data_IF_018351782629
#
_entry.id   IF_018351782629
#
_cell.length_a   1.000
_cell.length_b   1.000
_cell.length_c   1.000
_cell.angle_alpha   90.00
_cell.angle_beta   90.00
_cell.angle_gamma   90.00
#
_symmetry.space_group_name_H-M   'P 1'
#
loop_
_entity.id
_entity.type
_entity.pdbx_description
1 polymer ?
#
# COMPACT_ATOMS: atom_id res chain seq x y z
N UNK A 1 20.18 -54.16 15.36
CA UNK A 1 20.94 -53.04 14.98
C UNK A 1 20.32 -51.48 15.60
N UNK A 2 20.34 -50.58 16.43
CA UNK A 2 20.26 -49.39 16.76
C UNK A 2 20.17 -48.08 15.66
N UNK A 3 18.85 -47.57 15.57
CA UNK A 3 19.49 -46.16 14.34
C UNK A 3 20.08 -45.51 15.34
N UNK A 4 20.71 -44.54 14.61
CA UNK A 4 21.81 -43.40 14.82
C UNK A 4 20.96 -42.39 14.94
N UNK A 5 21.51 -41.53 16.49
CA UNK A 5 20.80 -40.42 16.67
C UNK A 5 20.76 -39.32 15.57
N UNK A 6 20.44 -38.37 15.52
CA UNK A 6 20.54 -37.11 14.93
C UNK A 6 20.91 -35.84 15.79
N UNK A 7 22.19 -35.48 15.52
CA UNK A 7 22.79 -34.53 15.93
C UNK A 7 22.38 -33.27 15.14
N UNK A 8 21.32 -32.12 15.67
CA UNK A 8 20.88 -31.22 15.31
C UNK A 8 22.04 -29.66 15.95
N UNK A 9 22.89 -29.45 15.29
CA UNK A 9 23.82 -28.67 14.98
C UNK A 9 23.74 -27.94 13.47
N UNK A 10 22.95 -26.95 13.16
CA UNK A 10 23.65 -26.41 11.94
C UNK A 10 24.94 -25.48 11.95
N UNK A 11 25.89 -25.49 11.45
CA UNK A 11 26.85 -24.39 11.56
C UNK A 11 26.46 -23.10 12.02
N UNK A 12 26.70 -22.05 12.90
CA UNK A 12 26.64 -21.08 12.90
C UNK A 12 27.14 -20.29 12.18
N UNK A 13 26.36 -19.49 10.94
CA UNK A 13 27.30 -18.35 10.14
C UNK A 13 28.05 -17.28 11.09
N UNK A 14 29.21 -16.68 10.68
CA UNK A 14 29.25 -15.57 11.60
C UNK A 14 28.62 -14.41 11.33
N UNK A 15 28.30 -13.73 12.18
CA UNK A 15 27.67 -12.09 11.63
C UNK A 15 28.06 -11.10 11.39
N UNK A 16 28.97 -11.62 10.47
CA UNK A 16 29.65 -9.99 9.78
C UNK A 16 28.29 -9.60 8.50
N UNK A 17 28.21 -8.39 9.11
CA UNK A 17 27.71 -7.58 8.37
C UNK A 17 28.12 -6.65 7.44
N UNK A 18 27.94 -7.14 5.86
CA UNK A 18 28.42 -6.29 4.31
C UNK A 18 28.90 -4.64 4.94
N UNK A 19 29.74 -4.56 4.32
CA UNK A 19 30.38 -3.20 4.53
C UNK A 19 29.80 -2.02 3.78
N UNK A 20 28.50 -2.55 2.90
CA UNK A 20 28.25 -1.21 2.62
C UNK A 20 26.90 -0.84 3.19
N UNK A 21 27.53 -0.57 4.41
CA UNK A 21 26.26 0.41 5.68
C UNK A 21 27.36 1.89 5.76
N UNK A 22 28.46 1.80 5.38
CA UNK A 22 29.32 2.55 5.84
C UNK A 22 29.31 3.99 5.57
N UNK A 23 28.03 4.40 5.07
CA UNK A 23 27.96 6.14 4.48
C UNK A 23 26.31 6.38 4.73
N UNK A 24 25.90 6.34 5.87
CA UNK A 24 24.99 6.58 6.01
C UNK A 24 24.82 8.31 6.68
N UNK A 25 24.23 9.44 6.39
CA UNK A 25 24.31 10.13 7.57
C UNK A 25 23.38 10.24 9.15
N UNK A 26 24.50 10.41 9.81
CA UNK A 26 24.55 10.45 11.43
C UNK A 26 23.06 10.88 11.59
N UNK A 27 22.11 11.00 10.95
CA UNK A 27 21.51 12.14 11.89
C UNK A 27 19.83 11.96 10.84
N UNK A 28 19.48 10.84 10.97
CA UNK A 28 17.77 11.11 10.30
C UNK A 28 17.36 10.73 11.60
N UNK A 29 16.17 12.12 11.71
CA UNK A 29 15.38 12.24 12.75
C UNK A 29 14.09 11.81 12.63
N UNK A 30 13.56 10.87 13.05
CA UNK A 30 12.00 10.36 13.40
C UNK A 30 11.50 11.05 14.05
N UNK A 31 10.86 11.66 13.83
CA UNK A 31 9.67 12.47 14.80
C UNK A 31 8.18 11.86 14.32
N UNK A 32 7.44 11.19 15.28
CA UNK A 32 6.23 10.26 15.20
C UNK A 32 5.21 12.31 16.03
N UNK A 33 4.66 12.16 14.62
CA UNK A 33 3.62 13.38 15.16
C UNK A 33 2.39 12.83 16.48
N UNK A 34 1.74 13.59 16.30
CA UNK A 34 0.69 12.89 17.51
C UNK A 34 -0.35 12.36 17.19
N UNK A 35 -0.88 11.98 15.85
CA UNK A 35 -1.40 11.27 15.53
C UNK A 35 -0.90 9.91 15.02
N UNK A 36 0.01 9.14 15.72
CA UNK A 36 0.64 7.87 16.31
C UNK A 36 1.38 7.45 14.42
N UNK A 37 1.00 7.29 13.56
CA UNK A 37 0.23 6.74 11.88
C UNK A 37 1.24 6.89 11.45
N UNK A 38 2.64 7.92 11.40
CA UNK A 38 2.64 9.27 10.49
C UNK A 38 4.15 9.35 10.98
N UNK A 39 4.66 9.54 10.13
CA UNK A 39 6.34 9.76 10.03
C UNK A 39 6.86 10.63 9.11
N UNK A 40 7.18 12.12 9.62
CA UNK A 40 8.45 13.01 9.08
C UNK A 40 9.75 12.49 9.15
N UNK A 41 10.17 12.38 8.20
CA UNK A 41 11.92 11.98 7.72
C UNK A 41 12.14 12.80 7.41
N UNK A 42 13.04 13.85 8.38
CA UNK A 42 13.60 14.87 8.42
C UNK A 42 15.39 14.63 9.13
N UNK A 43 16.40 15.19 7.72
CA UNK A 43 17.90 15.37 8.57
C UNK A 43 18.29 16.56 8.37
N UNK A 44 18.57 17.25 9.19
CA UNK A 44 19.44 18.93 9.42
C UNK A 44 19.94 19.32 7.75
N UNK A 45 19.87 19.95 7.30
CA UNK A 45 20.10 21.13 6.48
C UNK A 45 20.19 19.93 4.76
N UNK A 46 19.12 19.06 4.86
CA UNK A 46 18.39 18.23 3.95
C UNK A 46 17.04 18.22 3.44
N UNK A 47 16.57 17.98 2.25
CA UNK A 47 15.05 18.69 1.81
C UNK A 47 14.28 17.21 2.38
N UNK A 48 13.38 17.49 2.88
CA UNK A 48 12.87 16.66 3.81
C UNK A 48 11.45 15.72 2.96
N UNK A 49 11.41 14.32 3.36
CA UNK A 49 10.25 13.27 2.74
C UNK A 49 9.54 12.79 4.33
N UNK A 50 7.97 13.45 3.70
CA UNK A 50 7.20 13.31 4.71
C UNK A 50 6.44 11.41 4.26
N UNK A 51 6.32 10.46 4.77
CA UNK A 51 5.57 8.79 4.47
C UNK A 51 4.47 8.71 5.28
N UNK A 52 3.85 8.03 4.64
CA UNK A 52 2.72 7.67 5.10
C UNK A 52 2.71 6.54 5.30
N UNK A 53 1.74 5.71 6.45
CA UNK A 53 2.37 4.27 6.90
C UNK A 53 0.77 3.64 8.06
N UNK A 54 -0.18 4.62 8.18
CA UNK A 54 -1.64 4.68 8.17
C UNK A 54 -1.90 3.68 7.71
N UNK A 55 -3.26 3.12 8.82
CA UNK A 55 -4.37 2.19 8.43
C UNK A 55 -5.04 2.58 7.48
N UNK A 56 -5.68 2.15 6.44
CA UNK A 56 -6.45 2.79 4.95
C UNK A 56 -7.75 3.61 5.64
N UNK A 57 -7.70 4.86 5.28
CA UNK A 57 -8.82 4.96 5.55
C UNK A 57 -10.39 4.83 4.97
N UNK A 58 -11.26 5.21 5.77
CA UNK A 58 -13.03 4.56 5.51
C UNK A 58 -12.94 6.00 4.80
N UNK A 59 -13.52 5.74 3.70
CA UNK A 59 -14.46 6.58 3.18
C UNK A 59 -16.00 6.55 3.34
N UNK A 60 -15.94 7.73 4.55
CA UNK A 60 -17.61 7.55 4.71
C UNK A 60 -18.39 8.59 4.16
N UNK A 61 -18.94 8.34 2.83
CA UNK A 61 -20.53 8.47 2.47
C UNK A 61 -21.13 7.61 2.19
N UNK A 62 -21.92 7.13 2.68
CA UNK A 62 -23.42 6.55 1.64
C UNK A 62 -24.32 7.58 1.34
N UNK A 63 -25.13 8.14 -0.12
CA UNK A 63 -25.90 8.79 -0.54
C UNK A 63 -26.83 9.19 0.26
N UNK A 64 -27.01 10.39 0.99
CA UNK A 64 -28.42 11.06 1.46
C UNK A 64 -29.13 10.51 0.72
N UNK A 65 -30.20 9.85 0.93
CA UNK A 65 -31.87 9.64 0.78
C UNK A 65 -32.35 11.01 0.74
N UNK A 66 -33.37 11.10 -0.35
CA UNK A 66 -34.07 12.00 -0.29
C UNK A 66 -34.82 12.84 0.78
N UNK A 67 -34.81 14.35 0.67
CA UNK A 67 -34.99 14.88 2.13
C UNK A 67 -36.69 14.58 2.60
N UNK A 68 -37.02 13.72 3.67
CA UNK A 68 -38.28 13.51 3.95
C UNK A 68 -38.87 15.33 4.61
N UNK A 69 -39.94 15.75 3.99
CA UNK A 69 -40.86 16.85 4.35
C UNK A 69 -41.38 17.07 6.05
N UNK A 70 -40.92 17.47 7.17
CA UNK A 70 -40.91 17.78 8.44
C UNK A 70 -40.80 18.64 8.89
N UNK A 71 -42.35 19.51 9.92
CA UNK A 71 -41.57 20.42 10.39
C UNK A 71 -40.22 20.63 11.47
N UNK A 72 -39.50 21.62 11.76
CA UNK A 72 -38.08 21.62 12.60
C UNK A 72 -38.71 21.77 14.08
N UNK A 73 -37.97 20.96 14.99
CA UNK A 73 -38.41 20.89 16.33
C UNK A 73 -37.33 22.16 16.35
N UNK A 74 -37.83 23.39 18.00
CA UNK A 74 -37.40 24.08 18.66
C UNK A 74 -35.67 24.35 19.14
N UNK A 75 -35.04 25.20 19.34
CA UNK A 75 -33.98 25.48 19.85
C UNK A 75 -33.62 25.04 21.57
N UNK A 76 -32.42 24.34 21.42
CA UNK A 76 -31.47 24.53 22.28
C UNK A 76 -30.41 24.15 22.70
N UNK A 77 -29.15 24.76 23.31
CA UNK A 77 -27.65 24.17 23.79
C UNK A 77 -26.46 24.00 22.48
N UNK A 78 -26.10 25.18 22.95
CA UNK A 78 -25.21 25.43 21.99
C UNK A 78 -23.88 24.58 21.35
N UNK A 79 -23.53 25.36 20.64
CA UNK A 79 -22.22 24.75 19.11
C UNK A 79 -22.02 25.63 18.58
N UNK A 80 -20.67 26.04 18.97
CA UNK A 80 -19.81 27.07 18.31
C UNK A 80 -20.17 26.59 16.84
N UNK A 81 -20.13 27.93 15.87
CA UNK A 81 -19.96 27.69 13.99
C UNK A 81 -18.46 27.53 14.07
N UNK A 82 -17.72 26.20 14.33
CA UNK A 82 -16.58 26.74 13.76
C UNK A 82 -16.19 24.94 13.10
N UNK A 83 -16.85 23.84 12.93
CA UNK A 83 -16.36 22.87 12.37
C UNK A 83 -17.89 22.30 11.34
N UNK A 84 -17.74 23.33 10.05
CA UNK A 84 -17.82 22.43 8.77
C UNK A 84 -17.23 21.03 8.29
N UNK A 85 -18.06 20.06 9.00
CA UNK A 85 -17.18 18.60 8.69
C UNK A 85 -16.73 19.29 6.69
N UNK A 86 -15.28 19.19 6.91
CA UNK A 86 -15.16 18.76 4.94
C UNK A 86 -15.81 17.65 4.35
N UNK A 87 -16.73 17.96 3.74
CA UNK A 87 -17.07 16.29 3.40
C UNK A 87 -15.72 15.82 2.05
N UNK A 88 -15.39 14.52 2.04
CA UNK A 88 -14.63 14.23 1.27
C UNK A 88 -13.42 13.81 1.26
N UNK A 89 -12.73 14.26 2.02
CA UNK A 89 -10.68 14.23 2.51
C UNK A 89 -10.95 13.36 3.29
N UNK A 90 -10.37 12.29 2.93
CA UNK A 90 -9.36 11.55 3.62
C UNK A 90 -7.89 11.92 4.70
N UNK A 91 -7.70 11.50 5.03
CA UNK A 91 -6.80 11.33 6.22
C UNK A 91 -5.73 11.35 5.40
N UNK A 92 -5.11 10.59 4.43
CA UNK A 92 -4.03 10.59 3.57
C UNK A 92 -3.90 12.12 2.84
N UNK A 93 -4.98 12.88 2.20
CA UNK A 93 -5.28 13.72 1.46
C UNK A 93 -4.81 15.10 2.51
N UNK A 94 -5.07 15.18 3.48
CA UNK A 94 -4.85 16.09 4.38
C UNK A 94 -3.29 16.35 4.90
N UNK A 95 -2.72 15.23 5.06
CA UNK A 95 -0.82 15.11 5.12
C UNK A 95 -0.46 15.53 4.07
N UNK A 96 -1.21 15.37 2.79
CA UNK A 96 -0.68 15.39 1.54
C UNK A 96 -0.29 17.11 1.46
N UNK A 97 -1.60 17.64 1.05
CA UNK A 97 -2.20 19.28 1.26
C UNK A 97 -0.95 20.28 2.89
N UNK A 98 -0.46 18.79 4.25
CA UNK A 98 0.37 19.40 5.03
C UNK A 98 1.63 19.45 4.72
N UNK A 99 1.95 18.00 4.01
CA UNK A 99 3.45 18.31 2.86
C UNK A 99 3.78 19.49 1.74
N UNK A 100 2.88 19.77 1.34
CA UNK A 100 2.55 20.26 -0.29
C UNK A 100 3.10 21.75 0.15
N UNK A 101 2.34 22.73 1.76
CA UNK A 101 2.71 23.73 2.42
C UNK A 101 3.93 23.62 2.65
N UNK A 102 4.32 22.63 3.42
CA UNK A 102 5.74 22.61 3.98
C UNK A 102 6.88 22.21 3.29
N UNK A 103 6.80 22.05 1.69
CA UNK A 103 7.73 22.47 0.95
C UNK A 103 8.53 20.77 0.98
N UNK A 104 7.83 20.20 1.00
CA UNK A 104 8.16 18.48 1.35
C UNK A 104 8.20 17.97 0.41
N UNK A 105 8.88 16.82 -0.01
CA UNK A 105 8.12 15.28 -0.66
C UNK A 105 7.00 14.35 0.28
N UNK A 106 6.03 13.84 -0.43
CA UNK A 106 4.69 13.18 0.51
C UNK A 106 4.84 11.99 -0.24
N UNK A 107 5.20 10.63 0.40
CA UNK A 107 5.05 9.12 0.04
C UNK A 107 3.54 8.53 0.23
N UNK A 108 2.69 8.42 -0.09
CA UNK A 108 1.17 7.94 -0.26
C UNK A 108 1.43 5.94 -0.32
N UNK A 109 1.50 5.62 0.88
CA UNK A 109 1.94 3.99 1.09
C UNK A 109 0.27 3.01 0.89
N UNK A 110 -0.88 3.86 1.78
CA UNK A 110 -1.98 3.43 1.92
C UNK A 110 -3.10 3.16 0.37
N UNK A 111 -4.22 2.75 0.40
CA UNK A 111 -4.99 2.75 -0.67
C UNK A 111 -5.84 4.23 -1.06
N UNK A 112 -5.83 5.25 0.00
CA UNK A 112 -6.56 6.18 -0.53
C UNK A 112 -6.03 7.12 -1.57
N UNK A 113 -6.85 7.60 -2.65
CA UNK A 113 -6.39 7.95 -3.71
C UNK A 113 -6.04 9.49 -3.38
N UNK A 114 -4.62 9.58 -3.68
CA UNK A 114 -3.64 10.60 -3.45
C UNK A 114 -2.45 11.22 -4.42
N UNK A 115 -1.54 10.29 -4.74
CA UNK A 115 -1.28 10.72 -6.06
C UNK A 115 -2.15 10.29 -7.39
N UNK A 116 -2.83 9.71 -7.20
CA UNK A 116 -3.70 10.03 -8.66
C UNK A 116 -5.03 10.78 -8.35
N UNK A 117 -4.65 11.74 -7.29
CA UNK A 117 -5.69 12.93 -7.92
C UNK A 117 -5.25 14.23 -8.79
N UNK A 118 -5.37 14.24 -9.99
CA UNK A 118 -4.34 14.90 -10.54
C UNK A 118 -4.53 16.48 -10.61
N UNK A 119 -5.82 17.12 -9.51
CA UNK A 119 -5.49 18.30 -9.37
C UNK A 119 -4.20 18.69 -8.08
N UNK A 120 -4.13 17.34 -7.49
CA UNK A 120 -3.00 17.50 -6.60
C UNK A 120 -1.56 17.36 -6.42
N UNK A 121 -1.79 16.46 -7.91
CA UNK A 121 -0.05 15.65 -8.71
C UNK A 121 -0.05 17.06 -9.40
N UNK A 122 -0.85 17.82 -10.10
CA UNK A 122 -0.45 19.31 -11.13
C UNK A 122 0.22 19.64 -9.51
N UNK A 123 -0.41 20.28 -8.54
CA UNK A 123 0.11 21.27 -7.63
C UNK A 123 1.85 20.93 -6.87
N UNK A 124 2.02 19.43 -6.58
CA UNK A 124 3.00 18.67 -6.54
C UNK A 124 4.39 19.33 -7.54
N UNK A 125 4.14 18.87 -8.61
CA UNK A 125 4.64 19.19 -9.78
C UNK A 125 5.11 21.02 -10.20
N UNK A 126 4.27 21.80 -10.00
CA UNK A 126 4.43 23.04 -10.26
C UNK A 126 5.43 23.55 -8.65
N UNK A 127 5.76 23.17 -7.54
CA UNK A 127 6.16 23.14 -6.75
C UNK A 127 7.22 22.46 -6.14
N UNK A 128 7.57 22.08 -7.81
CA UNK A 128 8.86 20.81 -7.62
C UNK A 128 9.30 19.69 -6.78
N UNK A 129 8.22 19.19 -5.70
CA UNK A 129 8.11 18.36 -5.11
C UNK A 129 7.80 16.81 -5.81
N UNK A 130 8.00 16.17 -5.21
CA UNK A 130 7.70 14.51 -5.30
C UNK A 130 6.34 14.21 -5.09
N UNK A 131 5.54 14.01 -5.19
CA UNK A 131 4.63 12.63 -4.85
C UNK A 131 4.10 11.19 -5.60
N UNK A 132 4.77 10.50 -4.78
CA UNK A 132 4.97 8.94 -4.73
C UNK A 132 3.37 8.34 -4.01
N UNK A 133 2.77 7.40 -5.25
CA UNK A 133 1.40 6.95 -4.42
C UNK A 133 0.83 6.54 -5.40
N UNK A 134 -0.45 5.25 -5.82
CA UNK A 134 -0.43 5.21 -4.31
C UNK A 134 -0.79 3.58 -4.16
N UNK A 135 -0.96 3.24 -2.66
CA UNK A 135 -1.08 1.68 -2.03
C UNK A 135 0.01 1.11 -2.22
N UNK A 136 1.14 1.05 -1.42
CA UNK A 136 2.99 0.04 -1.88
C UNK A 136 2.37 -1.47 -2.15
N UNK A 137 3.01 -1.78 -2.82
CA UNK A 137 3.14 -3.34 -3.22
C UNK A 137 4.28 -3.67 -2.15
N UNK A 138 4.29 -4.80 -2.19
CA UNK A 138 4.81 -5.38 -1.05
C UNK A 138 6.06 -6.38 -1.76
N UNK A 139 7.30 -6.01 -1.07
CA UNK A 139 8.73 -6.75 -1.85
C UNK A 139 8.04 -8.20 -2.63
N UNK A 140 7.31 -9.05 -1.66
CA UNK A 140 7.51 -10.32 -2.43
C UNK A 140 5.91 -10.73 -1.76
N UNK A 141 4.87 -9.87 -1.82
CA UNK A 141 3.20 -10.18 -1.87
C UNK A 141 2.54 -10.85 -2.92
N UNK A 142 1.33 -11.19 -2.13
CA UNK A 142 0.31 -11.90 -3.10
C UNK A 142 -0.07 -10.81 -4.10
N UNK A 143 -0.18 -10.13 -4.56
CA UNK A 143 -0.55 -9.29 -5.48
C UNK A 143 0.96 -9.25 -6.80
N UNK A 144 1.88 -9.15 -6.04
CA UNK A 144 3.24 -9.59 -6.69
C UNK A 144 3.43 -10.35 -7.81
N UNK A 145 3.10 -12.04 -6.65
CA UNK A 145 3.62 -12.86 -7.14
C UNK A 145 2.27 -13.35 -8.25
N UNK A 146 0.81 -12.88 -7.90
CA UNK A 146 -0.13 -13.13 -8.92
C UNK A 146 -0.22 -11.99 -10.10
N UNK A 147 0.60 -11.50 -10.28
CA UNK A 147 0.36 -10.41 -11.41
C UNK A 147 1.52 -11.20 -11.78
N UNK A 148 3.06 -11.80 -11.51
CA UNK A 148 3.71 -12.33 -12.28
C UNK A 148 3.47 -13.85 -13.13
N UNK A 149 2.76 -14.55 -12.20
CA UNK A 149 1.97 -15.43 -12.86
C UNK A 149 1.31 -15.52 -13.81
N UNK A 150 0.39 -14.40 -13.64
CA UNK A 150 -0.28 -13.74 -14.73
C UNK A 150 0.38 -13.45 -16.01
N UNK A 151 0.88 -12.94 -15.79
CA UNK A 151 1.76 -12.38 -16.93
C UNK A 151 2.57 -13.73 -17.47
N UNK A 152 3.13 -14.70 -16.92
CA UNK A 152 3.69 -15.55 -17.47
C UNK A 152 2.88 -16.43 -18.21
N UNK A 153 1.59 -16.79 -17.77
CA UNK A 153 0.32 -17.59 -18.54
C UNK A 153 0.33 -16.77 -19.80
N UNK A 154 0.20 -15.17 -20.18
CA UNK A 154 0.06 -14.88 -21.12
C UNK A 154 1.25 -14.31 -22.22
N UNK A 155 2.63 -14.40 -21.39
CA UNK A 155 3.79 -14.77 -22.10
C UNK A 155 3.90 -15.18 -22.96
N UNK A 156 3.43 -16.88 -22.35
CA UNK A 156 3.54 -18.06 -22.69
C UNK A 156 2.81 -19.09 -23.93
N UNK A 157 1.43 -17.84 -24.29
CA UNK A 157 0.54 -17.84 -25.25
C UNK A 157 -1.06 -18.50 -24.80
N UNK A 158 -0.73 -18.75 -23.12
CA UNK A 158 -2.23 -19.68 -22.95
C UNK A 158 -3.36 -18.57 -22.46
N UNK A 159 -4.16 -19.51 -22.60
CA UNK A 159 -5.74 -18.68 -22.52
C UNK A 159 -6.04 -18.74 -21.19
N UNK A 160 -5.93 -17.49 -20.21
CA UNK A 160 -6.37 -17.44 -18.81
C UNK A 160 -8.72 -17.63 -19.01
N UNK A 161 -8.47 -18.93 -18.11
CA UNK A 161 -10.05 -19.26 -18.07
C UNK A 161 -10.91 -18.32 -16.91
N UNK A 162 -9.75 -18.79 -15.78
CA UNK A 162 -10.61 -18.41 -14.46
C UNK A 162 -9.41 -18.05 -13.78
N UNK A 163 -8.91 -17.38 -12.59
CA UNK A 163 -8.46 -17.27 -11.36
C UNK A 163 -9.04 -16.46 -10.28
N UNK A 164 -8.40 -17.30 -8.82
CA UNK A 164 -9.08 -16.41 -7.81
C UNK A 164 -7.83 -15.93 -6.69
N UNK A 165 -7.85 -14.79 -5.77
CA UNK A 165 -7.06 -14.64 -4.91
C UNK A 165 -7.67 -14.46 -3.50
N UNK A 166 -7.84 -15.49 -2.15
CA UNK A 166 -7.78 -15.39 -1.10
C UNK A 166 -6.45 -14.82 -0.31
N UNK A 167 -6.80 -13.85 0.67
CA UNK A 167 -5.66 -13.39 1.80
C UNK A 167 -6.70 -13.58 2.95
N UNK A 168 -5.43 -13.93 3.72
CA UNK A 168 -6.01 -13.97 5.45
C UNK A 168 -4.72 -13.83 6.08
N UNK A 169 -5.03 -12.83 7.10
CA UNK A 169 -4.38 -12.25 7.58
C UNK A 169 -4.37 -11.84 9.74
N UNK A 170 -4.05 -11.88 10.29
CA UNK A 170 -3.80 -11.34 12.03
C UNK A 170 -3.40 -10.00 12.53
N UNK A 171 -3.37 -8.81 11.16
CA UNK A 171 -2.92 -7.74 11.77
C UNK A 171 -4.44 -6.67 12.00
N UNK A 172 -3.68 -5.86 12.70
CA UNK A 172 -4.54 -4.93 12.89
C UNK A 172 -5.32 -3.80 11.55
N UNK A 173 -4.04 -3.64 10.59
CA UNK A 173 -4.57 -3.91 9.03
C UNK A 173 -6.01 -4.69 8.69
N UNK A 174 -5.41 -5.78 8.77
CA UNK A 174 -6.62 -7.31 8.24
C UNK A 174 -8.24 -6.88 8.76
N UNK A 175 -7.86 -6.55 10.17
CA UNK A 175 -8.83 -6.49 11.47
C UNK A 175 -9.95 -5.30 10.07
N UNK A 176 -9.12 -4.02 10.09
CA UNK A 176 -9.66 -2.59 9.65
C UNK A 176 -10.56 -3.49 8.38
N UNK A 177 -9.68 -3.93 7.30
CA UNK A 177 -9.73 -4.31 6.43
C UNK A 177 -11.21 -4.70 6.00
N UNK A 178 -11.23 -5.74 7.03
CA UNK A 178 -12.75 -7.02 7.35
C UNK A 178 -13.85 -5.89 7.89
N UNK A 179 -13.67 -5.28 8.86
CA UNK A 179 -14.67 -4.22 9.44
C UNK A 179 -14.92 -3.31 8.11
N UNK A 180 -13.86 -3.11 7.13
CA UNK A 180 -14.33 -1.88 6.16
C UNK A 180 -14.01 -2.44 4.58
N UNK A 181 -14.65 -3.24 4.24
CA UNK A 181 -14.12 -4.23 3.28
C UNK A 181 -13.77 -3.66 1.91
N UNK A 182 -14.56 -1.94 1.57
CA UNK A 182 -14.64 -0.90 0.81
C UNK A 182 -13.26 -0.39 0.61
N UNK A 183 -12.45 -0.43 0.94
CA UNK A 183 -11.43 0.52 0.92
C UNK A 183 -10.37 0.26 0.32
N UNK A 184 -9.98 -1.19 -0.22
CA UNK A 184 -8.23 -1.80 -0.60
C UNK A 184 -8.73 -2.53 -1.88
N UNK A 185 -10.06 -3.15 -2.35
CA UNK A 185 -10.75 -3.61 -3.25
C UNK A 185 -10.27 -2.94 -4.79
N UNK A 186 -10.37 -1.73 -4.69
CA UNK A 186 -9.73 -0.91 -6.05
C UNK A 186 -8.64 -1.06 -6.67
N UNK A 187 -7.74 -0.93 -5.12
CA UNK A 187 -5.79 -1.01 -5.32
C UNK A 187 -5.59 -2.62 -5.91
N UNK A 188 -6.03 -3.43 -5.47
CA UNK A 188 -5.98 -4.83 -5.71
C UNK A 188 -6.20 -5.20 -7.21
N UNK A 189 -7.34 -4.81 -7.83
CA UNK A 189 -7.79 -4.82 -8.78
C UNK A 189 -7.17 -4.34 -10.26
N UNK A 190 -6.59 -2.49 -9.64
CA UNK A 190 -5.75 -1.83 -10.26
C UNK A 190 -4.31 -3.41 -10.68
N UNK A 191 -3.87 -3.65 -9.15
CA UNK A 191 -2.65 -4.56 -9.45
C UNK A 191 -2.27 -5.67 -10.42
N UNK A 192 -3.59 -6.27 -10.94
CA UNK A 192 -4.12 -7.67 -11.60
C UNK A 192 -4.59 -7.45 -12.85
N UNK A 193 -5.13 -6.31 -12.94
CA UNK A 193 -5.42 -5.55 -14.81
C UNK A 193 -6.44 -6.69 -15.43
N UNK A 194 -6.95 -7.70 -14.98
CA UNK A 194 -7.78 -8.37 -15.31
C UNK A 194 -9.09 -8.76 -14.81
N UNK A 195 -10.13 -8.81 -15.82
CA UNK A 195 -11.67 -9.26 -15.39
C UNK A 195 -11.92 -10.54 -14.94
N UNK A 196 -11.03 -11.50 -15.26
CA UNK A 196 -10.96 -12.46 -15.24
C UNK A 196 -10.55 -13.40 -13.66
N UNK A 197 -10.05 -12.45 -13.21
CA UNK A 197 -9.26 -12.40 -11.08
C UNK A 197 -10.27 -12.01 -10.68
N UNK A 198 -10.62 -13.09 -9.50
CA UNK A 198 -11.90 -12.90 -8.59
C UNK A 198 -11.18 -12.85 -7.27
N UNK A 199 -11.00 -11.71 -6.45
CA UNK A 199 -10.55 -11.69 -5.52
C UNK A 199 -11.54 -11.65 -4.14
N UNK A 200 -11.15 -13.10 -3.58
CA UNK A 200 -12.37 -13.25 -2.45
C UNK A 200 -12.14 -12.08 -1.21
N UNK A 201 -12.89 -12.01 -0.52
CA UNK A 201 -13.36 -11.25 0.75
C UNK A 201 -11.60 -11.57 1.61
N UNK A 202 -11.37 -10.64 2.39
CA UNK A 202 -10.15 -10.31 3.24
C UNK A 202 -10.28 -11.56 4.35
N UNK A 203 -10.00 -12.45 5.12
CA UNK A 203 -9.82 -12.98 5.98
C UNK A 203 -9.15 -12.75 6.77
N UNK A 204 -9.91 -12.14 8.89
CA UNK A 204 -8.74 -11.54 9.94
C UNK A 204 -8.98 -13.07 10.89
N UNK A 205 -7.51 -13.33 11.05
CA UNK A 205 -7.66 -14.62 11.90
C UNK A 205 -6.15 -14.32 12.54
N UNK A 206 -6.89 -13.83 14.14
CA UNK A 206 -5.82 -13.04 14.99
C UNK A 206 -4.20 -14.18 15.37
N UNK A 207 -4.39 -15.13 15.41
CA UNK A 207 -3.54 -16.62 15.68
C UNK A 207 -2.81 -16.09 14.71
N UNK A 208 -2.82 -15.67 13.26
CA UNK A 208 -1.33 -15.37 12.49
C UNK A 208 -0.74 -14.12 12.85
N UNK A 209 -1.34 -13.47 13.59
CA UNK A 209 0.09 -11.94 14.00
C UNK A 209 0.09 -11.14 12.42
N UNK A 210 1.03 -11.07 12.43
CA UNK A 210 1.97 -10.55 11.49
C UNK A 210 2.53 -11.54 9.82
N UNK A 211 2.25 -12.86 10.34
CA UNK A 211 2.16 -13.46 9.16
C UNK A 211 1.23 -12.76 8.67
N UNK A 212 0.91 -13.08 7.06
CA UNK A 212 -0.21 -13.25 5.79
C UNK A 212 0.02 -14.45 5.23
N UNK A 213 -0.90 -14.87 4.95
CA UNK A 213 -1.28 -16.24 4.54
C UNK A 213 -2.24 -15.98 2.82
N UNK A 214 -2.05 -16.08 2.05
CA UNK A 214 -2.88 -15.76 0.49
C UNK A 214 -2.50 -17.48 -0.06
N UNK A 215 -4.00 -17.26 -0.82
CA UNK A 215 -4.33 -18.59 -1.61
C UNK A 215 -4.11 -17.74 -3.01
N UNK A 216 -3.57 -18.29 -4.23
CA UNK A 216 -3.96 -18.16 -5.37
C UNK A 216 -4.06 -19.25 -6.71
N UNK A 217 -4.87 -18.83 -7.41
CA UNK A 217 -5.28 -20.16 -8.30
C UNK A 217 -5.38 -19.56 -9.45
N UNK A 218 -4.90 -20.40 -10.61
CA UNK A 218 -4.57 -19.60 -11.97
C UNK A 218 -5.11 -21.12 -12.75
N UNK A 219 -6.26 -20.89 -13.49
CA UNK A 219 -6.83 -21.62 -14.65
C UNK A 219 -6.66 -21.35 -15.75
N UNK A 220 -5.80 -22.06 -16.72
CA UNK A 220 -5.91 -22.05 -17.91
C UNK A 220 -5.73 -22.77 -19.19
N UNK A 221 -5.78 -22.31 -20.30
CA UNK A 221 -5.98 -23.68 -21.39
C UNK A 221 -4.46 -23.34 -22.53
N UNK A 222 -3.80 -24.29 -22.71
CA UNK A 222 -2.31 -24.39 -23.57
C UNK A 222 -2.53 -24.76 -24.41
N UNK A 223 -1.52 -25.01 -25.72
CA UNK A 223 -2.07 -25.79 -26.93
C UNK A 223 -2.46 -26.86 -26.96
N UNK A 224 -3.28 -27.16 -27.90
CA UNK A 224 -4.40 -28.21 -28.28
C UNK A 224 -5.32 -28.26 -27.61
N UNK A 225 -6.28 -27.13 -26.66
CA UNK A 225 -6.61 -26.85 -25.30
C UNK A 225 -6.66 -28.01 -24.20
N UNK A 226 -5.16 -28.33 -24.19
CA UNK A 226 -5.11 -28.64 -23.16
C UNK A 226 -5.03 -28.02 -21.53
N UNK A 227 -5.76 -28.14 -20.60
CA UNK A 227 -6.01 -27.86 -19.55
C UNK A 227 -4.71 -27.14 -18.31
N UNK A 228 -4.15 -25.94 -18.11
CA UNK A 228 -3.34 -26.32 -17.37
C UNK A 228 -4.14 -25.53 -15.62
N UNK A 229 -3.81 -26.07 -14.37
CA UNK A 229 -4.09 -25.83 -13.38
C UNK A 229 -2.99 -25.24 -12.42
N UNK A 230 -3.38 -24.38 -11.69
CA UNK A 230 -1.86 -23.88 -10.52
C UNK A 230 -2.55 -23.69 -9.59
N UNK A 231 -1.88 -23.80 -8.26
CA UNK A 231 -2.24 -23.55 -6.72
C UNK A 231 -1.53 -23.10 -6.35
N UNK A 232 -1.44 -21.76 -5.60
CA UNK A 232 -0.19 -21.31 -4.38
C UNK A 232 -0.51 -21.34 -3.18
N UNK A 233 0.12 -21.29 -2.53
CA UNK A 233 0.22 -21.01 -1.27
C UNK A 233 1.21 -20.12 -0.67
N UNK A 234 1.34 -18.70 -0.44
CA UNK A 234 2.03 -18.16 0.15
C UNK A 234 1.97 -17.62 1.70
N UNK A 235 3.26 -17.92 2.26
CA UNK A 235 3.11 -17.86 3.56
C UNK A 235 4.24 -16.30 3.44
N UNK A 236 3.67 -14.87 4.13
CA UNK A 236 5.06 -13.94 4.61
C UNK A 236 4.77 -13.04 5.36
N UNK A 237 6.12 -12.31 5.79
CA UNK A 237 5.58 -11.30 6.91
C UNK A 237 5.43 -10.28 6.56
N UNK A 238 4.14 -9.36 6.71
CA UNK A 238 3.55 -8.83 5.88
C UNK A 238 4.16 -7.46 6.57
N UNK A 239 4.17 -7.02 7.33
CA UNK A 239 5.16 -5.37 7.50
C UNK A 239 6.54 -5.57 6.94
N UNK A 240 7.26 -6.56 7.25
CA UNK A 240 8.69 -6.59 6.66
C UNK A 240 8.88 -6.15 5.44
N UNK A 241 8.06 -6.82 4.81
CA UNK A 241 8.02 -7.17 2.21
C UNK A 241 7.56 -5.88 2.96
N UNK A 242 6.28 -5.14 3.28
CA UNK A 242 5.90 -3.09 3.25
C UNK A 242 7.39 -2.44 3.58
N UNK A 243 7.65 -2.83 4.71
CA UNK A 243 9.11 -2.37 5.61
C UNK A 243 10.72 -1.52 4.15
N UNK A 244 10.79 -2.86 4.01
CA UNK A 244 11.72 -2.51 2.82
C UNK A 244 11.43 -1.88 1.31
N UNK A 245 10.43 -1.79 0.80
CA UNK A 245 9.65 -0.67 -0.65
C UNK A 245 9.65 0.30 -0.06
N UNK A 246 9.10 0.63 1.63
CA UNK A 246 8.53 1.96 2.08
C UNK A 246 9.82 2.90 2.14
N UNK A 247 11.14 2.32 2.04
CA UNK A 247 12.62 2.86 2.50
C UNK A 247 12.49 3.14 0.66
N UNK A 248 12.73 2.33 -0.05
CA UNK A 248 13.26 2.64 -1.43
C UNK A 248 12.75 3.79 -1.35
N UNK A 249 10.93 3.85 -1.84
CA UNK A 249 9.82 5.17 -2.06
C UNK A 249 10.51 6.39 -1.22
N UNK A 250 10.98 6.25 0.01
CA UNK A 250 11.28 7.28 0.45
C UNK A 250 12.44 8.05 -0.28
N UNK A 251 13.22 6.96 -0.66
CA UNK A 251 14.98 7.32 -0.77
C UNK A 251 14.76 7.59 -2.24
N UNK A 252 13.72 7.26 -3.29
CA UNK A 252 13.52 7.79 -4.52
C UNK A 252 13.21 8.65 -4.40
N UNK A 253 12.55 9.38 -3.33
CA UNK A 253 11.63 10.63 -3.46
C UNK A 253 12.60 11.88 -2.98
N UNK A 254 13.45 11.19 -2.02
CA UNK A 254 14.58 12.12 -1.85
C UNK A 254 15.70 12.45 -2.87
N UNK A 255 16.08 11.55 -4.01
CA UNK A 255 16.81 11.61 -4.78
C UNK A 255 16.04 12.33 -5.88
N UNK A 256 15.12 12.24 -6.00
CA UNK A 256 14.40 13.22 -7.06
C UNK A 256 14.51 14.47 -6.63
N UNK A 257 13.95 14.86 -5.40
CA UNK A 257 14.11 16.03 -4.69
C UNK A 257 15.45 16.91 -4.70
N UNK A 258 16.62 16.02 -4.55
CA UNK A 258 17.75 16.60 -4.29
C UNK A 258 17.68 16.94 -5.90
N UNK A 259 17.58 16.37 -6.91
CA UNK A 259 17.64 16.66 -8.38
C UNK A 259 16.65 17.79 -8.93
N UNK A 260 15.70 18.49 -7.97
CA UNK A 260 14.68 19.31 -8.33
C UNK A 260 13.52 18.83 -9.62
N UNK A 261 13.47 17.25 -9.35
CA UNK A 261 12.42 16.82 -9.76
C UNK A 261 11.14 16.89 -8.95
N UNK A 262 10.43 17.79 -9.44
CA UNK A 262 9.11 17.15 -8.68
C UNK A 262 7.94 16.32 -9.53
N UNK A 263 6.14 16.17 -8.90
CA UNK A 263 5.89 15.19 -9.53
C UNK A 263 5.37 13.98 -9.77
N UNK A 264 4.73 13.42 -10.71
CA UNK A 264 5.18 11.80 -9.96
C UNK A 264 6.57 11.12 -10.59
N UNK A 265 6.99 9.86 -10.15
CA UNK A 265 7.86 9.36 -10.38
C UNK A 265 7.69 7.98 -11.00
N UNK A 266 7.97 7.91 -12.33
CA UNK A 266 7.85 6.77 -12.86
C UNK A 266 8.58 5.36 -12.61
N UNK A 267 9.54 5.57 -12.12
CA UNK A 267 10.72 4.90 -11.26
C UNK A 267 10.23 4.54 -10.64
N UNK A 268 9.20 4.58 -9.76
CA UNK A 268 8.08 3.83 -8.36
C UNK A 268 6.57 3.45 -8.66
N UNK A 269 6.37 3.39 -9.74
CA UNK A 269 5.29 2.80 -10.27
C UNK A 269 5.27 1.39 -9.99
N UNK A 270 6.29 0.53 -10.27
CA UNK A 270 6.14 -0.91 -9.77
C UNK A 270 6.20 -1.44 -8.27
N UNK A 271 6.44 -0.46 -7.13
CA UNK A 271 6.43 -0.21 -6.10
C UNK A 271 5.23 -0.53 -5.90
N UNK A 272 3.82 0.02 -6.43
CA UNK A 272 2.33 0.80 -6.27
C UNK A 272 1.96 -0.16 -6.64
N UNK A 273 0.45 -0.20 -6.37
CA UNK A 273 -0.37 -0.85 -6.53
C UNK A 273 -1.06 -0.35 -7.61
N UNK A 274 -1.51 1.27 -7.03
CA UNK A 274 -2.71 1.67 -8.13
C UNK A 274 -1.14 3.36 -7.94
N UNK A 275 0.05 3.53 -9.17
CA UNK A 275 0.66 4.40 -9.28
C UNK A 275 -0.30 5.42 -10.17
N UNK A 276 -0.22 6.82 -10.49
CA UNK A 276 -0.94 7.84 -11.05
C UNK A 276 -0.97 6.92 -12.46
N UNK A 277 -2.58 7.79 -12.94
CA UNK A 277 -3.48 7.20 -14.06
C UNK A 277 -3.95 5.64 -14.07
N UNK A 278 -3.90 4.98 -12.92
CA UNK A 278 -5.08 4.14 -12.48
C UNK A 278 -6.25 4.09 -12.22
N UNK A 279 -7.15 4.13 -12.05
CA UNK A 279 -8.65 4.05 -11.47
C UNK A 279 -8.62 4.55 -10.13
N UNK A 280 -9.25 5.16 -9.86
CA UNK A 280 -9.95 5.55 -8.25
C UNK A 280 -10.47 4.47 -7.57
#
# INVERSE_FOLDING_TARGET
MPRPARSSAWPQVPREQPSWYAGTPSRVRWRVGSAGSWKLISASGTPSVMASCASTSVTTAPPCGPRSTGPPPTRSAGCSPGHRRRRGRTTALAYAEAALRAGVAFVNTTSDAVARVPSLLARFTAAGLPLVGDDLASQFGSSVVHRALLRLVRERGLTLLSSYQVNLGGTEDFRNLVENPNTKGQSKRNALGSDQVQVAPLGYLPHLGSQKIAHLNVEAQGWGGTPVSLDVRLSVHDPSGAAGVNIDLVRLAAVALRSGRGGELAEAAELLKSPPGTAI
#
